data_IF_708796744102
#
_entry.id   IF_708796744102
#
_cell.length_a   1.000
_cell.length_b   1.000
_cell.length_c   1.000
_cell.angle_alpha   90.00
_cell.angle_beta   90.00
_cell.angle_gamma   90.00
#
_symmetry.space_group_name_H-M   'P 1'
#
loop_
_entity.id
_entity.type
_entity.pdbx_description
1 polymer ?
#
# COMPACT_ATOMS: atom_id res chain seq x y z
N UNK A 1 -100.13 7.36 11.96
CA UNK A 1 -100.14 6.32 11.90
C UNK A 1 -99.06 5.66 11.57
N UNK A 2 -98.75 4.48 12.04
CA UNK A 2 -97.29 3.73 12.52
C UNK A 2 -97.35 2.86 11.10
N UNK A 3 -96.32 2.23 10.46
CA UNK A 3 -94.62 1.99 10.80
C UNK A 3 -94.14 2.11 9.64
N UNK A 4 -92.57 2.14 9.94
CA UNK A 4 -92.27 0.71 10.09
C UNK A 4 -90.83 0.86 9.99
N UNK A 5 -89.78 0.54 10.86
CA UNK A 5 -88.60 0.09 11.40
C UNK A 5 -87.20 -0.58 10.09
N UNK A 6 -85.97 -0.58 10.11
CA UNK A 6 -84.67 -0.08 10.95
C UNK A 6 -83.91 -0.22 9.82
N UNK A 7 -82.35 0.16 9.52
CA UNK A 7 -80.90 -0.34 9.15
C UNK A 7 -80.05 0.20 9.94
N UNK A 8 -79.07 -0.71 10.14
CA UNK A 8 -78.08 -0.93 11.42
C UNK A 8 -77.33 0.05 10.64
N UNK A 9 -75.95 0.51 11.21
CA UNK A 9 -74.21 0.06 11.20
C UNK A 9 -73.61 0.44 12.72
N UNK A 10 -72.97 -0.56 13.29
CA UNK A 10 -72.56 -0.87 14.34
C UNK A 10 -71.38 -0.08 14.63
N UNK A 11 -71.01 0.35 15.36
CA UNK A 11 -69.35 0.71 16.13
C UNK A 11 -68.92 1.34 17.38
N UNK A 12 -69.90 1.01 18.56
CA UNK A 12 -69.56 0.88 19.94
C UNK A 12 -67.79 0.27 19.89
N UNK A 13 -66.91 0.72 20.83
CA UNK A 13 -67.03 1.72 21.81
C UNK A 13 -65.73 0.67 22.93
N UNK A 14 -64.89 2.04 24.27
CA UNK A 14 -64.59 1.68 25.12
C UNK A 14 -62.91 1.53 24.75
N UNK A 15 -62.16 2.20 25.71
CA UNK A 15 -62.46 3.02 26.93
C UNK A 15 -61.38 3.48 27.78
N UNK A 16 -61.20 4.88 28.02
CA UNK A 16 -60.22 5.06 29.58
C UNK A 16 -59.53 4.05 30.14
N UNK A 17 -58.17 5.05 30.10
CA UNK A 17 -57.38 5.22 31.39
C UNK A 17 -56.18 5.27 31.83
N UNK A 18 -55.24 6.39 31.73
CA UNK A 18 -54.54 6.98 32.51
C UNK A 18 -52.71 6.06 32.32
N UNK A 19 -51.69 6.85 31.99
CA UNK A 19 -50.71 6.80 32.68
C UNK A 19 -49.84 8.19 32.46
N UNK A 20 -49.95 9.04 33.45
CA UNK A 20 -48.68 10.32 33.81
C UNK A 20 -47.42 9.51 34.13
N UNK A 21 -46.41 9.66 32.81
CA UNK A 21 -45.08 9.01 32.33
C UNK A 21 -44.15 10.68 32.62
N UNK A 22 -43.38 10.76 33.53
CA UNK A 22 -42.48 12.15 33.16
C UNK A 22 -41.92 11.68 31.95
N UNK A 23 -41.23 11.91 30.62
CA UNK A 23 -40.67 12.05 29.95
C UNK A 23 -39.38 12.55 30.41
N UNK A 24 -39.02 11.25 30.98
CA UNK A 24 -37.17 11.40 31.42
C UNK A 24 -36.37 12.07 29.89
N UNK A 25 -35.43 12.55 30.36
CA UNK A 25 -34.97 13.18 29.37
C UNK A 25 -34.32 11.99 28.28
N UNK A 26 -34.16 11.87 27.18
CA UNK A 26 -33.76 10.99 25.79
C UNK A 26 -32.29 10.66 26.34
N UNK A 27 -32.01 9.49 27.51
CA UNK A 27 -30.89 9.12 26.97
C UNK A 27 -29.72 9.37 26.15
N UNK A 28 -28.12 10.56 26.20
CA UNK A 28 -27.92 10.69 25.39
C UNK A 28 -26.88 9.26 25.16
N UNK A 29 -27.21 9.09 24.22
CA UNK A 29 -26.87 7.63 23.45
C UNK A 29 -25.03 8.11 23.98
N UNK A 30 -24.64 7.11 25.32
CA UNK A 30 -23.29 7.07 25.22
C UNK A 30 -22.31 6.76 23.79
N UNK A 31 -21.43 7.51 23.42
CA UNK A 31 -20.82 6.94 22.24
C UNK A 31 -20.20 5.76 22.54
N UNK A 32 -20.39 5.28 21.41
CA UNK A 32 -20.30 3.58 21.14
C UNK A 32 -18.85 3.55 20.59
N UNK A 33 -17.80 3.26 21.49
CA UNK A 33 -16.74 3.37 21.53
C UNK A 33 -15.59 4.06 21.48
N UNK A 34 -15.70 4.91 22.31
CA UNK A 34 -14.87 6.03 22.22
C UNK A 34 -13.13 5.73 22.47
N UNK A 35 -12.75 6.77 21.02
CA UNK A 35 -10.93 6.26 20.91
C UNK A 35 -10.08 7.23 22.00
N UNK A 36 -9.81 7.09 23.08
CA UNK A 36 -8.46 8.23 23.53
C UNK A 36 -7.50 7.90 22.88
N UNK A 37 -7.50 9.16 22.57
CA UNK A 37 -5.49 9.24 21.66
C UNK A 37 -4.45 8.54 23.01
N UNK A 38 -3.76 8.23 22.71
CA UNK A 38 -2.42 7.52 23.78
C UNK A 38 -2.64 6.78 24.44
N UNK A 39 -4.10 6.75 25.27
CA UNK A 39 -4.78 5.68 26.26
C UNK A 39 -5.58 4.66 25.97
N UNK A 40 -6.36 4.46 25.14
CA UNK A 40 -7.23 3.29 25.39
C UNK A 40 -8.54 3.29 24.11
N UNK A 41 -9.09 2.32 23.91
CA UNK A 41 -10.40 2.00 22.95
C UNK A 41 -11.18 1.49 24.24
N UNK A 42 -12.62 2.21 24.09
CA UNK A 42 -13.29 1.56 24.67
C UNK A 42 -12.71 1.60 26.02
N UNK A 43 -13.50 0.24 26.85
CA UNK A 43 -12.72 -0.26 28.13
C UNK A 43 -11.38 -0.87 28.50
N UNK A 44 -10.52 -1.09 27.03
CA UNK A 44 -8.86 -1.70 26.92
C UNK A 44 -8.45 -0.08 27.42
N UNK A 45 -7.65 -0.57 27.74
CA UNK A 45 -6.59 0.72 28.13
C UNK A 45 -4.75 0.17 27.76
N UNK A 46 -4.01 1.13 27.01
CA UNK A 46 -2.60 0.71 27.21
C UNK A 46 -2.08 0.43 28.64
N UNK A 47 -1.15 -0.67 28.72
CA UNK A 47 -0.12 -1.31 29.37
C UNK A 47 -1.22 -1.95 30.53
N UNK A 48 -2.26 -2.30 30.13
CA UNK A 48 -3.37 -3.07 31.16
C UNK A 48 -2.49 -4.97 30.50
N UNK A 49 -2.96 -5.64 31.54
CA UNK A 49 -2.01 -6.86 31.61
C UNK A 49 -3.28 -7.95 30.67
N UNK A 50 -2.31 -8.94 29.90
CA UNK A 50 -3.04 -9.73 29.19
C UNK A 50 -3.79 -10.25 29.60
N UNK A 51 -4.16 -11.11 31.08
CA UNK A 51 -5.05 -11.43 31.70
C UNK A 51 -6.22 -10.42 31.79
N UNK A 52 -6.47 -9.77 32.22
CA UNK A 52 -7.16 -8.79 32.59
C UNK A 52 -8.00 -7.96 31.03
N UNK A 53 -7.15 -8.14 30.14
CA UNK A 53 -7.96 -7.39 28.61
C UNK A 53 -8.43 -8.96 28.42
N UNK A 54 -7.90 -9.78 27.94
CA UNK A 54 -8.78 -11.56 27.84
C UNK A 54 -10.27 -11.69 28.50
N UNK A 55 -9.92 -10.98 30.05
CA UNK A 55 -11.36 -11.18 30.97
C UNK A 55 -12.38 -9.89 30.02
N UNK A 56 -11.96 -8.84 29.68
CA UNK A 56 -12.74 -7.66 29.53
C UNK A 56 -13.18 -8.02 27.42
N UNK A 57 -12.27 -8.78 26.93
CA UNK A 57 -12.38 -9.21 25.84
C UNK A 57 -13.10 -10.12 25.25
N UNK A 58 -13.13 -10.99 25.93
CA UNK A 58 -13.59 -12.53 25.85
C UNK A 58 -12.27 -13.47 25.16
N UNK A 59 -12.36 -14.55 24.22
CA UNK A 59 -12.14 -15.05 23.83
C UNK A 59 -10.97 -14.70 22.19
N UNK A 60 -9.50 -14.47 21.70
CA UNK A 60 -10.00 -14.06 20.21
C UNK A 60 -10.20 -15.07 19.46
N UNK A 61 -10.40 -14.34 18.57
CA UNK A 61 -11.11 -15.43 16.72
C UNK A 61 -9.40 -15.59 16.08
N UNK A 62 -8.34 -14.95 16.22
CA UNK A 62 -7.33 -15.15 15.87
C UNK A 62 -5.84 -14.80 16.74
N UNK A 63 -4.86 -15.68 16.94
CA UNK A 63 -3.78 -14.79 17.75
C UNK A 63 -2.47 -15.15 16.20
N UNK A 64 -1.94 -13.81 16.05
CA UNK A 64 -1.14 -14.28 15.51
C UNK A 64 0.49 -13.81 16.10
N UNK A 65 1.49 -14.47 16.19
CA UNK A 65 3.11 -14.26 16.88
C UNK A 65 3.39 -12.94 16.06
N UNK A 66 3.97 -12.28 17.08
CA UNK A 66 4.51 -10.81 15.80
C UNK A 66 6.24 -11.56 16.25
N UNK A 67 6.68 -10.45 14.75
CA UNK A 67 8.42 -10.85 14.38
C UNK A 67 9.04 -10.39 15.55
N UNK A 68 8.82 -10.13 16.63
CA UNK A 68 9.81 -9.44 17.38
C UNK A 68 9.62 -9.74 18.86
N UNK A 69 10.63 -10.09 19.57
CA UNK A 69 10.90 -10.65 20.98
C UNK A 69 9.35 -10.34 21.73
N UNK A 70 8.60 -11.55 21.96
CA UNK A 70 7.48 -11.50 22.70
C UNK A 70 6.39 -10.84 22.32
N UNK A 71 6.41 -10.17 21.22
CA UNK A 71 4.59 -10.10 20.48
C UNK A 71 3.82 -11.03 20.11
N UNK A 72 2.59 -10.50 20.45
CA UNK A 72 1.72 -11.35 20.36
C UNK A 72 0.42 -10.35 19.75
N UNK A 73 -0.19 -10.67 18.32
CA UNK A 73 -0.87 -9.58 17.87
C UNK A 73 -2.84 -10.59 17.91
N UNK A 74 -3.59 -10.40 19.12
CA UNK A 74 -5.06 -10.75 18.99
C UNK A 74 -5.50 -10.18 18.18
N UNK A 75 -6.41 -10.96 17.48
CA UNK A 75 -7.74 -10.26 16.48
C UNK A 75 -9.10 -11.03 17.21
N UNK A 76 -9.71 -9.57 17.43
CA UNK A 76 -11.34 -9.61 17.70
C UNK A 76 -12.41 -8.95 16.42
N UNK A 77 -13.72 -9.91 16.66
CA UNK A 77 -14.54 -9.65 15.81
C UNK A 77 -15.28 -8.34 16.52
N UNK A 78 -15.03 -7.60 17.35
CA UNK A 78 -15.94 -6.78 18.15
C UNK A 78 -15.20 -5.22 17.86
N UNK A 79 -15.75 -4.59 18.37
CA UNK A 79 -15.39 -2.53 18.01
C UNK A 79 -13.72 -2.61 18.58
N UNK A 80 -13.13 -2.99 19.22
CA UNK A 80 -12.07 -3.19 18.77
C UNK A 80 -11.19 -4.21 18.17
N UNK A 81 -10.79 -4.12 16.89
CA UNK A 81 -10.30 -5.25 15.73
C UNK A 81 -8.94 -6.33 16.15
N UNK A 82 -8.24 -5.56 16.59
CA UNK A 82 -6.55 -5.92 16.84
C UNK A 82 -6.04 -5.15 18.09
N UNK A 83 -5.20 -6.31 19.21
CA UNK A 83 -4.78 -5.54 20.19
C UNK A 83 -3.00 -6.01 20.34
N UNK A 84 -2.17 -5.71 19.85
CA UNK A 84 -0.58 -6.02 20.33
C UNK A 84 -0.15 -6.11 21.77
N UNK A 85 0.34 -7.74 22.05
CA UNK A 85 0.61 -7.32 23.67
C UNK A 85 1.95 -7.79 23.39
N UNK A 86 2.83 -6.98 24.27
CA UNK A 86 4.27 -7.24 24.21
C UNK A 86 5.10 -7.51 25.61
N UNK A 87 5.40 -8.42 26.02
CA UNK A 87 5.73 -9.13 27.40
C UNK A 87 4.61 -9.19 28.73
N UNK A 88 3.24 -9.54 28.03
CA UNK A 88 1.89 -9.67 28.75
C UNK A 88 1.60 -8.79 28.79
N UNK A 89 1.74 -6.99 28.25
CA UNK A 89 1.12 -5.90 28.59
C UNK A 89 1.06 -5.82 27.53
N UNK A 90 -0.49 -4.80 27.13
CA UNK A 90 -0.86 -4.03 26.15
C UNK A 90 -0.70 -3.03 25.49
N UNK A 91 -0.01 -2.74 24.36
CA UNK A 91 1.22 -1.81 23.68
C UNK A 91 0.54 -1.30 22.64
N UNK A 92 -0.23 -1.59 21.70
CA UNK A 92 -1.52 -1.27 20.89
C UNK A 92 -2.99 -1.49 20.88
N UNK A 93 -3.56 -0.74 20.62
CA UNK A 93 -4.79 -0.71 20.25
C UNK A 93 -5.57 -0.87 19.01
N UNK A 94 -6.31 -1.17 18.34
CA UNK A 94 -6.79 -0.98 16.66
C UNK A 94 -8.15 -1.28 16.48
N UNK A 95 -8.85 0.08 15.89
CA UNK A 95 -10.02 -0.46 15.39
C UNK A 95 -10.31 0.41 14.45
N UNK A 96 -11.11 -1.03 13.24
CA UNK A 96 -11.60 -0.50 12.04
C UNK A 96 -13.45 -0.34 12.13
N UNK A 97 -13.42 -0.61 13.40
CA UNK A 97 -15.38 -0.19 13.35
C UNK A 97 -16.16 1.24 13.20
N UNK A 98 -17.09 1.08 12.58
CA UNK A 98 -17.58 2.67 11.98
C UNK A 98 -17.96 3.29 13.33
N UNK A 99 -18.78 2.72 14.30
CA UNK A 99 -19.24 3.37 15.67
C UNK A 99 -17.76 3.99 16.44
N UNK A 100 -16.86 3.66 16.47
CA UNK A 100 -15.62 4.27 16.92
C UNK A 100 -15.47 5.86 17.10
N UNK A 101 -15.12 6.21 17.58
CA UNK A 101 -15.07 8.10 17.35
C UNK A 101 -14.14 8.71 18.21
N UNK A 102 -12.78 9.10 17.58
CA UNK A 102 -11.77 9.49 18.51
C UNK A 102 -12.05 10.83 19.13
N UNK A 103 -11.69 10.98 20.29
CA UNK A 103 -11.97 12.69 20.92
C UNK A 103 -12.19 13.58 20.18
N UNK A 104 -11.19 13.52 19.27
CA UNK A 104 -11.44 15.32 18.21
C UNK A 104 -12.20 14.65 17.27
N UNK A 105 -13.42 13.54 16.81
CA UNK A 105 -14.51 13.48 16.40
C UNK A 105 -14.27 13.06 15.06
N UNK A 106 -12.81 12.07 14.84
CA UNK A 106 -12.51 11.38 13.94
C UNK A 106 -13.06 10.11 13.50
N UNK A 107 -13.72 9.37 12.27
CA UNK A 107 -14.24 8.01 12.32
C UNK A 107 -13.48 7.32 11.20
N UNK A 108 -14.15 6.01 11.43
CA UNK A 108 -13.46 5.04 9.93
C UNK A 108 -14.61 5.76 9.21
N UNK A 109 -13.92 5.60 7.36
CA UNK A 109 -14.41 6.72 6.43
C UNK A 109 -14.49 7.89 6.44
N UNK A 110 -13.60 8.98 7.49
CA UNK A 110 -13.25 9.68 7.09
C UNK A 110 -11.79 9.99 6.22
N UNK A 111 -11.51 11.30 5.90
CA UNK A 111 -11.06 11.22 4.57
C UNK A 111 -9.50 12.54 5.27
N UNK A 112 -8.57 12.31 4.64
CA UNK A 112 -7.12 12.91 4.93
C UNK A 112 -7.45 14.13 5.26
N UNK A 113 -8.08 15.19 4.90
CA UNK A 113 -8.48 16.73 5.13
C UNK A 113 -9.11 16.60 6.42
N UNK A 114 -9.95 15.89 6.81
CA UNK A 114 -10.76 16.27 7.60
C UNK A 114 -9.66 15.47 9.41
N UNK A 115 -9.34 14.59 9.21
CA UNK A 115 -8.00 14.68 10.08
C UNK A 115 -7.24 15.36 10.47
N UNK A 116 -6.37 16.20 9.26
CA UNK A 116 -5.74 16.87 9.26
C UNK A 116 -6.42 18.45 9.67
N UNK A 117 -7.65 18.37 9.87
CA UNK A 117 -8.69 19.57 10.06
C UNK A 117 -9.04 19.29 12.24
N UNK A 118 -9.03 18.20 12.08
CA UNK A 118 -9.13 17.88 13.85
C UNK A 118 -7.88 17.77 14.66
N UNK A 119 -6.82 17.42 13.53
CA UNK A 119 -5.28 17.37 14.45
C UNK A 119 -4.18 18.66 13.93
N UNK A 120 -5.65 19.72 13.50
CA UNK A 120 -4.47 20.88 13.02
C UNK A 120 -3.04 21.38 13.99
N UNK A 121 -3.14 21.41 15.37
CA UNK A 121 -2.38 21.91 16.67
C UNK A 121 -1.72 20.67 16.91
N UNK A 122 -2.05 19.66 16.60
CA UNK A 122 -0.79 18.47 16.99
C UNK A 122 0.77 18.78 16.10
N UNK A 123 1.34 18.33 17.13
CA UNK A 123 2.97 18.85 17.31
C UNK A 123 3.58 17.92 16.02
N UNK A 124 4.63 17.18 15.41
CA UNK A 124 4.57 16.04 14.68
C UNK A 124 4.35 15.22 13.87
N UNK A 125 2.92 15.73 13.58
CA UNK A 125 1.96 14.86 12.59
C UNK A 125 3.30 14.57 11.40
N UNK A 126 2.72 13.40 10.93
CA UNK A 126 3.76 12.98 10.34
C UNK A 126 2.32 11.54 9.34
N UNK A 127 3.24 11.95 7.31
CA UNK A 127 2.58 11.20 6.28
C UNK A 127 3.53 10.23 5.70
N UNK A 128 3.21 9.26 6.28
CA UNK A 128 4.01 7.92 5.69
C UNK A 128 3.15 7.25 4.95
N UNK A 129 3.69 6.61 3.85
CA UNK A 129 3.04 5.90 2.42
C UNK A 129 2.70 6.92 1.40
N UNK A 130 2.68 5.85 0.34
CA UNK A 130 2.23 6.83 -0.67
C UNK A 130 0.91 5.94 -1.53
N UNK A 131 0.82 6.61 -2.42
CA UNK A 131 -0.38 5.82 -3.28
C UNK A 131 -1.53 5.69 -2.34
N UNK A 132 -2.28 4.24 -1.97
CA UNK A 132 -3.47 3.85 -2.09
C UNK A 132 -3.28 3.59 -0.97
N UNK A 133 -1.96 3.87 0.52
CA UNK A 133 -2.37 3.29 1.09
C UNK A 133 -1.51 4.21 1.93
N UNK A 134 -1.85 5.35 3.07
CA UNK A 134 -1.50 6.38 3.43
C UNK A 134 -1.50 6.09 5.20
N UNK A 135 -0.14 6.36 5.74
CA UNK A 135 -0.50 6.71 7.05
C UNK A 135 -0.26 8.01 7.77
N UNK A 136 -1.20 8.34 8.75
CA UNK A 136 -1.06 9.72 9.63
C UNK A 136 -0.60 9.20 10.97
N UNK A 137 0.39 9.44 11.23
CA UNK A 137 0.84 8.92 12.64
C UNK A 137 0.98 10.89 13.57
N UNK A 138 0.14 10.55 14.73
CA UNK A 138 0.47 11.41 15.54
C UNK A 138 1.20 11.12 17.05
N UNK A 139 2.51 10.91 16.89
CA UNK A 139 3.33 10.06 18.08
C UNK A 139 3.27 10.73 19.34
N UNK A 140 2.81 12.21 19.22
CA UNK A 140 2.91 12.93 20.58
C UNK A 140 1.32 12.54 21.42
N UNK A 141 0.25 12.51 20.47
CA UNK A 141 -0.67 12.22 20.61
C UNK A 141 -1.10 10.90 20.50
N UNK A 142 -0.57 9.75 20.76
CA UNK A 142 -0.48 8.07 20.50
C UNK A 142 -1.72 7.61 19.80
N UNK A 143 -1.83 8.36 18.55
CA UNK A 143 -2.24 8.00 17.28
C UNK A 143 -1.53 7.85 16.01
N UNK A 144 -2.45 6.49 15.38
CA UNK A 144 -2.42 6.45 14.03
C UNK A 144 -2.96 6.06 13.48
N UNK A 145 -3.88 7.12 12.11
CA UNK A 145 -4.96 6.90 10.93
C UNK A 145 -4.38 5.79 9.75
N UNK A 146 -4.42 4.99 9.30
CA UNK A 146 -4.32 4.12 8.38
C UNK A 146 -5.68 4.44 7.37
N UNK A 147 -5.10 5.34 6.35
CA UNK A 147 -6.32 5.31 5.28
C UNK A 147 -5.90 4.45 3.92
N UNK A 148 -6.85 4.00 3.32
CA UNK A 148 -6.87 3.59 2.05
C UNK A 148 -8.26 3.73 1.20
N UNK A 149 -7.41 4.27 -0.08
CA UNK A 149 -8.20 4.65 -1.12
C UNK A 149 -8.78 6.21 -0.45
N UNK A 150 -7.97 6.88 0.30
CA UNK A 150 -7.55 8.06 0.51
C UNK A 150 -8.97 8.13 1.54
N UNK A 151 -9.29 6.96 2.57
CA UNK A 151 -9.86 7.17 3.57
C UNK A 151 -9.93 6.38 4.42
N UNK A 152 -10.22 6.65 5.80
CA UNK A 152 -9.53 6.11 7.57
C UNK A 152 -10.16 4.70 7.30
N UNK A 153 -9.28 3.90 6.97
CA UNK A 153 -10.15 2.35 6.95
C UNK A 153 -9.10 1.62 8.57
N UNK A 154 -9.14 1.97 9.18
CA UNK A 154 -8.05 1.54 10.81
C UNK A 154 -7.56 3.22 12.05
N UNK A 155 -7.80 2.95 12.63
CA UNK A 155 -7.37 3.61 13.69
C UNK A 155 -6.74 2.92 15.03
N UNK A 156 -5.39 3.37 14.89
CA UNK A 156 -4.29 2.48 15.68
C UNK A 156 -4.06 3.85 17.33
N UNK A 157 -4.17 3.09 18.38
CA UNK A 157 -3.76 4.15 19.19
C UNK A 157 -2.35 3.48 19.94
N UNK A 158 -1.57 4.07 20.25
CA UNK A 158 -0.46 3.53 20.76
C UNK A 158 -0.06 4.28 22.23
N UNK A 159 1.41 4.29 23.09
CA UNK A 159 1.48 5.01 23.60
C UNK A 159 1.91 6.48 23.31
N UNK A 160 1.34 7.26 24.05
CA UNK A 160 1.96 8.49 23.63
C UNK A 160 3.19 9.07 23.99
N UNK A 161 4.17 9.69 23.11
CA UNK A 161 5.54 9.77 23.21
C UNK A 161 5.74 11.70 24.07
N UNK A 162 6.88 11.65 24.80
CA UNK A 162 6.45 12.67 25.67
C UNK A 162 7.41 13.71 25.22
N UNK A 163 6.57 14.71 24.93
CA UNK A 163 7.22 15.88 23.96
C UNK A 163 8.02 16.47 25.22
N UNK A 164 9.44 16.56 24.50
CA UNK A 164 10.59 16.92 25.31
C UNK A 164 10.19 18.24 25.61
N UNK A 165 10.40 18.68 27.10
CA UNK A 165 10.50 20.06 27.87
C UNK A 165 10.93 21.64 26.80
N UNK A 166 12.04 21.22 26.07
CA UNK A 166 12.23 21.79 24.99
C UNK A 166 11.73 22.37 23.91
N UNK A 167 10.95 21.43 23.50
CA UNK A 167 9.84 21.63 22.64
C UNK A 167 8.17 22.76 22.83
N UNK A 168 8.25 22.61 24.29
CA UNK A 168 6.87 23.05 24.73
C UNK A 168 7.51 24.75 24.65
N UNK A 169 8.03 25.12 24.95
CA UNK A 169 9.07 26.79 24.74
C UNK A 169 9.35 27.22 23.29
N UNK A 170 9.40 26.19 22.54
CA UNK A 170 9.78 26.44 21.06
C UNK A 170 9.04 27.41 20.08
N UNK A 171 8.10 27.97 20.58
CA UNK A 171 7.28 29.05 20.10
C UNK A 171 8.56 30.48 20.23
N UNK A 172 8.96 30.17 20.74
CA UNK A 172 10.44 31.20 20.53
C UNK A 172 11.64 31.09 19.78
N UNK A 173 11.77 31.82 18.54
CA UNK A 173 12.95 31.48 17.87
C UNK A 173 13.91 31.05 17.90
N UNK A 174 14.54 29.77 17.54
CA UNK A 174 15.97 29.08 17.66
C UNK A 174 16.98 29.91 16.57
N UNK A 175 17.83 30.30 17.74
CA UNK A 175 19.18 31.00 16.51
C UNK A 175 19.92 29.93 15.85
N UNK A 176 20.35 30.22 14.31
CA UNK A 176 20.79 29.28 13.26
C UNK A 176 22.08 28.44 14.03
N UNK A 177 21.87 27.19 14.05
CA UNK A 177 23.54 26.31 14.20
C UNK A 177 23.64 25.60 15.15
N UNK A 178 22.38 24.82 16.12
CA UNK A 178 23.08 23.38 16.48
C UNK A 178 22.45 21.99 16.00
N UNK A 179 23.03 21.51 15.30
CA UNK A 179 22.91 20.25 14.61
C UNK A 179 22.56 19.89 15.82
N UNK A 180 21.53 18.58 16.13
CA UNK A 180 21.46 17.62 17.16
C UNK A 180 22.69 16.78 17.35
N UNK A 181 23.71 16.75 17.83
CA UNK A 181 24.97 16.15 18.13
C UNK A 181 24.20 14.81 18.46
N UNK A 182 24.76 14.08 17.50
CA UNK A 182 24.97 12.28 17.57
C UNK A 182 23.71 11.32 16.97
N UNK A 183 22.77 12.24 15.94
CA UNK A 183 22.00 11.10 14.86
C UNK A 183 22.89 10.91 13.81
N UNK A 184 22.74 9.45 13.82
CA UNK A 184 23.79 8.93 12.68
C UNK A 184 22.76 7.98 11.81
N UNK A 185 22.70 8.24 10.66
CA UNK A 185 22.37 6.83 9.52
C UNK A 185 23.40 5.84 9.55
N UNK A 186 22.87 4.53 10.54
CA UNK A 186 24.24 3.08 10.90
C UNK A 186 24.04 2.13 9.56
N UNK A 187 22.96 1.71 8.91
CA UNK A 187 22.74 1.01 8.16
C UNK A 187 21.88 1.60 7.18
N UNK A 188 21.86 1.24 5.80
CA UNK A 188 20.67 1.62 4.62
C UNK A 188 20.63 0.59 3.27
N UNK A 189 19.55 0.22 3.15
CA UNK A 189 19.14 -0.77 2.49
C UNK A 189 18.11 -0.42 1.40
N UNK A 190 18.00 -0.91 0.13
CA UNK A 190 17.04 -0.88 -0.96
C UNK A 190 16.87 -2.09 -1.98
N UNK A 191 15.79 -2.80 -1.59
CA UNK A 191 15.41 -3.97 -2.78
C UNK A 191 14.19 -3.63 -3.67
N UNK A 192 14.08 -4.36 -4.07
CA UNK A 192 12.79 -4.21 -4.91
C UNK A 192 11.99 -5.86 -4.29
N UNK A 193 10.66 -5.38 -4.28
CA UNK A 193 9.37 -6.40 -3.89
C UNK A 193 8.58 -6.61 -4.90
N UNK A 194 8.36 -6.96 -5.58
CA UNK A 194 7.38 -7.12 -6.40
C UNK A 194 7.26 -5.57 -7.05
N UNK A 195 6.66 -5.24 -7.25
CA UNK A 195 6.09 -4.05 -7.79
C UNK A 195 6.82 -2.53 -7.01
N UNK A 196 6.82 -2.90 -5.97
CA UNK A 196 7.86 -1.21 -5.11
C UNK A 196 9.13 -1.54 -4.35
N UNK A 197 9.42 -0.47 -4.20
CA UNK A 197 11.34 0.02 -4.01
C UNK A 197 11.16 -0.41 -2.35
N UNK A 198 11.78 -1.65 -1.40
CA UNK A 198 11.43 -1.22 0.17
C UNK A 198 12.57 -0.70 0.80
N UNK A 199 12.66 0.19 1.41
CA UNK A 199 13.95 1.24 2.11
C UNK A 199 14.00 0.87 3.28
N UNK A 200 14.79 0.41 3.84
CA UNK A 200 14.77 -0.03 5.13
C UNK A 200 16.72 0.30 5.43
N UNK A 201 16.34 0.71 7.36
CA UNK A 201 17.90 1.01 7.44
C UNK A 201 17.36 1.65 8.94
N UNK A 202 18.53 2.10 9.32
CA UNK A 202 18.38 2.10 11.01
C UNK A 202 19.49 3.46 11.40
N UNK A 203 18.82 4.42 12.25
CA UNK A 203 19.65 5.64 12.61
C UNK A 203 20.02 5.56 14.25
N UNK A 204 20.97 6.11 14.91
CA UNK A 204 21.24 5.85 16.05
C UNK A 204 21.12 6.69 16.40
N UNK A 205 21.11 7.27 18.02
CA UNK A 205 21.12 8.53 18.40
C UNK A 205 21.70 8.86 19.93
N UNK A 206 23.08 9.48 19.63
CA UNK A 206 23.79 9.43 21.02
C UNK A 206 23.73 10.43 22.00
N UNK A 207 22.93 11.73 21.61
CA UNK A 207 22.10 12.63 22.50
C UNK A 207 20.69 12.20 23.23
N UNK A 208 19.88 13.22 24.26
CA UNK A 208 18.96 13.14 24.68
C UNK A 208 17.74 12.25 23.73
N UNK A 209 16.25 11.53 23.75
CA UNK A 209 16.17 11.38 23.41
C UNK A 209 15.29 12.34 22.94
N UNK A 210 15.38 11.66 21.09
CA UNK A 210 14.53 12.46 20.66
C UNK A 210 13.41 11.91 19.56
N UNK A 211 12.31 12.28 19.11
CA UNK A 211 11.14 11.54 18.23
C UNK A 211 11.91 12.02 16.56
N UNK A 212 11.87 10.67 16.19
CA UNK A 212 12.69 11.07 14.89
C UNK A 212 11.65 10.57 13.48
N UNK A 213 11.78 10.91 12.52
CA UNK A 213 11.46 10.43 11.44
C UNK A 213 12.32 10.59 9.77
N UNK A 214 12.07 9.68 9.48
CA UNK A 214 12.84 9.66 7.83
C UNK A 214 12.42 10.18 6.72
N UNK A 215 12.28 11.15 5.94
CA UNK A 215 12.34 11.50 4.54
C UNK A 215 12.73 10.43 3.51
N UNK A 216 12.50 10.26 2.88
CA UNK A 216 13.12 8.90 2.09
C UNK A 216 12.73 9.34 0.34
N UNK A 217 13.92 9.99 -0.63
CA UNK A 217 13.64 9.90 -1.54
C UNK A 217 14.10 8.96 -2.62
N UNK A 218 13.50 8.43 -3.49
CA UNK A 218 13.61 7.81 -4.62
C UNK A 218 14.04 8.46 -6.12
N UNK A 219 15.37 8.39 -6.65
CA UNK A 219 15.87 9.17 -7.43
C UNK A 219 15.86 7.81 -8.80
N UNK A 220 15.73 8.18 -10.03
CA UNK A 220 16.57 7.69 -11.40
C UNK A 220 17.89 8.02 -12.11
N UNK A 221 18.51 7.03 -12.62
CA UNK A 221 19.97 7.27 -13.04
C UNK A 221 20.60 8.48 -13.63
N UNK A 222 19.24 9.19 -14.35
CA UNK A 222 19.45 10.95 -14.63
C UNK A 222 18.83 11.54 -13.97
N UNK A 223 18.49 11.30 -12.29
CA UNK A 223 18.46 12.00 -11.56
C UNK A 223 16.95 12.36 -11.33
N UNK A 224 16.00 12.20 -11.79
CA UNK A 224 14.81 12.59 -11.93
C UNK A 224 13.98 12.07 -10.70
N UNK A 225 13.05 12.63 -10.01
CA UNK A 225 12.28 11.87 -8.92
C UNK A 225 11.51 10.85 -9.12
N UNK A 226 11.84 10.29 -8.43
CA UNK A 226 10.71 8.59 -9.08
C UNK A 226 9.82 8.89 -7.99
N UNK A 227 10.25 8.96 -6.59
CA UNK A 227 8.81 8.90 -5.50
C UNK A 227 9.91 9.32 -4.52
N UNK A 228 9.01 10.10 -3.33
CA UNK A 228 9.07 10.09 -1.86
C UNK A 228 8.05 10.24 -1.28
N UNK A 229 8.48 9.70 0.05
CA UNK A 229 7.48 9.26 0.96
C UNK A 229 8.35 9.98 2.23
N UNK A 230 7.49 9.59 3.57
CA UNK A 230 8.20 9.32 5.37
C UNK A 230 8.28 7.72 5.66
N UNK A 231 8.54 7.67 7.07
CA UNK A 231 8.81 6.64 7.86
C UNK A 231 9.31 6.99 9.28
N UNK A 232 8.40 7.13 10.34
CA UNK A 232 8.68 7.13 11.09
C UNK A 232 9.86 5.88 11.78
N UNK A 233 10.60 6.32 12.82
CA UNK A 233 11.34 5.29 13.54
C UNK A 233 10.77 4.55 14.60
N UNK A 234 11.37 2.92 14.32
CA UNK A 234 10.67 2.15 15.88
C UNK A 234 12.14 1.56 16.53
N UNK A 235 11.52 2.03 18.26
CA UNK A 235 11.21 2.86 18.85
C UNK A 235 11.58 3.93 18.50
N UNK A 236 10.03 4.81 18.93
CA UNK A 236 10.09 6.40 18.90
C UNK A 236 10.02 6.69 20.26
N UNK A 237 10.01 7.86 20.86
CA UNK A 237 11.28 8.12 19.90
C UNK A 237 12.97 7.53 20.49
N UNK A 238 13.72 7.54 19.81
CA UNK A 238 15.07 6.95 19.96
C UNK A 238 15.84 7.34 21.11
N UNK A 239 15.97 6.86 22.30
CA UNK A 239 17.08 6.91 23.11
C UNK A 239 18.12 7.25 22.68
N UNK A 240 19.35 8.16 23.85
CA UNK A 240 20.64 8.24 23.69
C UNK A 240 20.97 6.72 23.71
N UNK A 241 22.09 6.71 23.10
CA UNK A 241 22.84 5.70 22.81
C UNK A 241 22.13 4.60 22.17
N UNK A 242 20.69 4.59 21.77
CA UNK A 242 20.03 3.76 21.12
C UNK A 242 20.08 4.02 19.78
N UNK A 243 19.15 2.72 19.38
CA UNK A 243 18.83 2.48 17.46
C UNK A 243 17.62 2.75 16.98
N UNK A 244 16.97 3.59 16.46
CA UNK A 244 15.56 2.64 15.73
C UNK A 244 16.05 2.40 14.32
N UNK A 245 14.96 1.84 14.05
CA UNK A 245 14.93 0.77 12.71
C UNK A 245 13.56 1.71 11.67
N UNK A 246 13.87 1.60 10.56
CA UNK A 246 12.76 2.41 9.63
C UNK A 246 12.50 1.14 8.11
N UNK A 247 11.26 0.71 7.81
CA UNK A 247 10.88 0.01 6.82
C UNK A 247 9.87 0.69 5.87
N UNK A 248 10.19 0.95 4.88
CA UNK A 248 9.24 1.55 4.26
C UNK A 248 9.07 0.95 2.56
N UNK A 249 7.78 0.28 2.08
CA UNK A 249 7.55 -0.12 1.11
C UNK A 249 6.94 0.68 -0.02
N UNK A 250 7.49 1.53 -0.95
CA UNK A 250 7.17 2.58 -2.02
C UNK A 250 7.38 2.51 -3.72
N UNK A 251 6.05 2.02 -4.09
CA UNK A 251 5.34 2.01 -5.35
C UNK A 251 6.62 2.65 -6.29
N UNK A 252 6.86 1.60 -7.00
CA UNK A 252 8.06 2.84 -8.50
C UNK A 252 7.40 1.74 -10.05
N UNK A 253 7.36 2.61 -10.57
CA UNK A 253 6.92 2.43 -11.49
C UNK A 253 8.83 2.33 -13.03
N UNK A 254 9.37 2.37 -12.18
CA UNK A 254 11.07 3.15 -12.76
C UNK A 254 12.05 2.44 -12.12
N UNK A 255 13.44 2.14 -12.88
CA UNK A 255 14.30 1.91 -11.92
C UNK A 255 14.98 2.80 -10.91
N UNK A 256 15.00 2.52 -9.84
CA UNK A 256 15.60 3.42 -8.80
C UNK A 256 17.04 3.27 -8.68
N UNK A 257 17.82 4.27 -9.02
CA UNK A 257 19.22 4.26 -9.06
C UNK A 257 19.67 4.94 -7.77
N UNK A 258 18.87 5.33 -7.11
CA UNK A 258 20.10 6.23 -6.05
C UNK A 258 18.93 6.56 -5.21
N UNK A 259 18.83 6.32 -4.01
CA UNK A 259 18.17 6.53 -2.59
C UNK A 259 19.06 7.88 -1.88
N UNK A 260 17.72 8.84 -1.01
CA UNK A 260 18.55 9.49 -0.24
C UNK A 260 17.43 9.47 1.02
N UNK A 261 17.86 9.49 2.41
CA UNK A 261 17.74 9.06 3.34
C UNK A 261 17.79 10.55 3.89
N UNK A 262 17.30 11.23 4.50
CA UNK A 262 17.07 12.38 5.70
C UNK A 262 16.48 12.03 6.94
N UNK A 263 17.13 12.02 7.88
CA UNK A 263 16.67 12.04 9.10
C UNK A 263 16.37 13.36 9.82
N UNK A 264 15.16 13.74 10.37
CA UNK A 264 14.81 14.60 10.50
C UNK A 264 13.59 14.65 12.27
N UNK A 265 13.71 15.75 12.53
CA UNK A 265 12.79 15.43 14.39
C UNK A 265 11.68 16.26 13.69
N UNK A 266 10.62 14.99 14.62
CA UNK A 266 9.04 15.53 14.65
C UNK A 266 9.17 16.71 15.19
N UNK A 267 9.21 17.52 15.85
CA UNK A 267 9.15 18.75 16.44
C UNK A 267 10.18 19.95 15.91
N UNK A 268 10.86 19.42 14.96
CA UNK A 268 11.68 20.61 13.92
C UNK A 268 11.81 19.83 12.77
N UNK A 269 10.84 19.80 11.92
CA UNK A 269 10.58 18.71 10.67
C UNK A 269 11.53 19.34 9.72
N UNK A 270 11.62 20.65 9.34
CA UNK A 270 12.52 21.27 8.40
C UNK A 270 13.83 21.09 8.50
N UNK A 271 14.15 21.18 9.68
CA UNK A 271 15.66 20.74 10.15
C UNK A 271 16.14 19.33 9.94
N UNK A 272 17.49 18.98 8.93
CA UNK A 272 18.06 17.61 8.67
C UNK A 272 18.54 17.35 10.02
N UNK A 273 18.90 16.33 10.46
CA UNK A 273 19.74 15.97 11.25
C UNK A 273 20.85 15.06 10.54
N UNK A 274 20.56 13.90 10.12
CA UNK A 274 21.54 13.35 9.37
C UNK A 274 21.09 13.10 8.11
N UNK A 275 21.99 12.66 6.93
CA UNK A 275 21.82 12.41 5.48
C UNK A 275 22.26 11.07 5.17
N UNK A 276 21.99 10.23 4.43
CA UNK A 276 22.87 9.41 3.58
C UNK A 276 22.58 9.19 2.25
N UNK A 277 23.40 9.04 0.92
CA UNK A 277 22.66 8.60 -0.27
C UNK A 277 23.32 7.31 -0.48
N UNK A 278 22.52 6.67 -0.75
CA UNK A 278 23.17 5.36 -1.44
C UNK A 278 22.51 4.96 -2.93
N UNK A 279 23.87 4.51 -3.47
CA UNK A 279 23.57 3.93 -4.98
C UNK A 279 23.03 2.50 -5.10
N UNK A 280 22.16 2.21 -5.81
CA UNK A 280 21.59 0.97 -5.96
C UNK A 280 22.34 0.15 -6.77
N UNK A 281 23.17 -0.88 -6.67
CA UNK A 281 24.59 -1.77 -7.08
C UNK A 281 23.56 -2.83 -7.83
N UNK A 282 22.66 -3.69 -7.45
CA UNK A 282 22.47 -4.43 -7.60
C UNK A 282 20.86 -4.24 -8.82
N UNK A 283 21.36 -3.96 -10.14
CA UNK A 283 20.43 -4.12 -10.87
C UNK A 283 19.68 -5.34 -11.40
N UNK A 284 20.21 -6.43 -11.23
CA UNK A 284 18.94 -7.49 -10.99
C UNK A 284 17.77 -7.56 -10.48
N UNK A 285 17.77 -6.78 -9.58
CA UNK A 285 16.26 -7.49 -8.61
C UNK A 285 15.09 -6.36 -9.31
N UNK A 286 15.45 -5.62 -10.67
CA UNK A 286 14.91 -4.87 -10.69
C UNK A 286 13.92 -5.66 -12.54
N UNK A 287 14.20 -7.07 -12.93
CA UNK A 287 14.01 -8.16 -13.93
C UNK A 287 12.64 -7.74 -13.58
N UNK A 288 11.78 -8.35 -13.12
CA UNK A 288 9.99 -7.96 -12.77
C UNK A 288 9.70 -6.96 -13.02
N UNK A 289 10.37 -5.40 -12.90
CA UNK A 289 10.12 -4.57 -13.51
C UNK A 289 9.78 -3.91 -14.74
N UNK A 290 11.11 -4.65 -15.61
CA UNK A 290 11.72 -4.07 -16.61
C UNK A 290 11.09 -4.83 -18.00
N UNK A 291 10.14 -6.02 -17.25
CA UNK A 291 8.94 -6.80 -18.18
C UNK A 291 8.01 -6.06 -18.57
N UNK A 292 7.23 -4.78 -17.63
CA UNK A 292 5.97 -3.96 -17.83
C UNK A 292 6.59 -2.30 -18.49
N UNK A 293 8.00 -2.61 -18.90
CA UNK A 293 8.62 -1.03 -19.27
C UNK A 293 9.26 -1.96 -21.02
N UNK A 294 8.62 -2.59 -21.44
CA UNK A 294 9.03 -2.94 -22.63
C UNK A 294 7.97 -3.10 -23.42
N UNK A 295 7.87 -2.13 -24.63
CA UNK A 295 6.94 -2.11 -25.17
C UNK A 295 6.98 -3.19 -26.56
N UNK A 296 6.00 -4.02 -27.28
CA UNK A 296 6.05 -4.73 -27.60
C UNK A 296 4.83 -4.90 -28.87
N UNK A 297 5.17 -4.94 -30.16
CA UNK A 297 4.20 -4.48 -31.59
C UNK A 297 5.15 -6.12 -32.49
N UNK A 298 3.26 -6.30 -32.73
CA UNK A 298 4.04 -7.60 -33.61
C UNK A 298 3.60 -6.32 -35.02
N UNK A 299 4.61 -6.51 -36.24
CA UNK A 299 5.01 -6.21 -37.08
C UNK A 299 4.67 -6.60 -38.22
N UNK A 300 3.80 -6.57 -39.18
CA UNK A 300 3.15 -7.43 -40.42
C UNK A 300 2.58 -8.62 -40.15
N UNK A 301 1.16 -8.12 -39.80
CA UNK A 301 0.09 -9.16 -40.47
C UNK A 301 -0.20 -8.38 -42.03
N UNK A 302 0.55 -8.83 -42.63
CA UNK A 302 0.12 -9.07 -44.08
C UNK A 302 -0.79 -10.20 -44.27
N UNK A 303 -1.40 -10.27 -44.31
CA UNK A 303 -2.65 -11.39 -44.60
C UNK A 303 -1.80 -12.73 -45.41
N UNK A 304 -0.77 -12.48 -46.24
CA UNK A 304 -0.54 -13.31 -47.16
C UNK A 304 0.72 -14.31 -47.00
N UNK A 305 1.42 -13.91 -45.51
CA UNK A 305 3.13 -14.70 -45.85
C UNK A 305 3.37 -13.90 -44.39
N UNK A 306 3.10 -15.14 -43.33
CA UNK A 306 3.97 -15.61 -41.90
C UNK A 306 5.56 -15.49 -41.80
N UNK A 307 5.93 -16.00 -43.07
CA UNK A 307 7.21 -15.88 -43.41
C UNK A 307 8.04 -14.84 -43.00
N UNK A 308 8.38 -14.12 -42.31
CA UNK A 308 8.84 -12.87 -42.10
C UNK A 308 8.14 -11.88 -41.44
N UNK A 309 7.29 -12.25 -40.43
CA UNK A 309 6.62 -11.64 -39.32
C UNK A 309 7.78 -11.21 -38.09
N UNK A 310 7.88 -9.79 -37.91
CA UNK A 310 8.62 -9.49 -37.03
C UNK A 310 8.09 -8.98 -35.76
N UNK A 311 8.76 -8.59 -34.80
CA UNK A 311 8.52 -8.36 -33.42
C UNK A 311 9.48 -6.94 -33.50
N UNK A 312 8.72 -5.94 -33.06
CA UNK A 312 9.29 -4.71 -32.17
C UNK A 312 9.11 -5.03 -30.74
N UNK A 313 10.74 -4.58 -30.61
CA UNK A 313 10.53 -4.54 -28.62
C UNK A 313 11.19 -3.46 -28.55
N UNK A 314 10.75 -2.22 -27.68
CA UNK A 314 11.27 -0.85 -27.47
C UNK A 314 11.43 -0.71 -26.20
N UNK A 315 12.62 -0.82 -25.86
CA UNK A 315 13.15 -1.03 -24.08
C UNK A 315 12.67 0.76 -23.75
N UNK A 316 11.58 1.07 -22.72
CA UNK A 316 11.35 2.14 -22.32
C UNK A 316 11.80 2.57 -20.82
N UNK A 317 12.96 1.71 -20.56
CA UNK A 317 13.97 1.87 -19.19
C UNK A 317 14.91 2.68 -19.51
N UNK A 318 15.23 3.10 -18.62
CA UNK A 318 17.27 3.68 -18.44
C UNK A 318 18.18 2.79 -18.40
N UNK A 319 17.46 1.22 -18.30
CA UNK A 319 18.42 0.16 -18.11
C UNK A 319 18.97 -0.91 -19.56
N UNK A 320 20.15 -0.77 -19.29
CA UNK A 320 20.16 -1.74 -20.88
C UNK A 320 20.10 -3.12 -19.90
N UNK A 321 18.85 -3.51 -21.28
CA UNK A 321 18.44 -5.60 -21.38
C UNK A 321 19.69 -6.08 -22.06
N UNK A 322 20.01 -7.04 -21.00
CA UNK A 322 21.06 -7.74 -21.51
C UNK A 322 20.66 -9.57 -21.95
N UNK A 323 19.41 -9.72 -21.77
CA UNK A 323 18.76 -10.98 -22.37
C UNK A 323 17.52 -10.53 -22.53
N UNK A 324 16.53 -11.49 -23.08
CA UNK A 324 15.42 -11.05 -23.48
C UNK A 324 14.67 -12.12 -24.42
N UNK A 325 13.95 -13.19 -23.44
CA UNK A 325 12.99 -14.36 -24.47
C UNK A 325 11.71 -14.37 -24.67
N UNK A 326 11.12 -13.94 -25.37
CA UNK A 326 9.73 -13.78 -25.70
C UNK A 326 8.73 -15.09 -26.06
N UNK A 327 8.12 -15.58 -25.67
CA UNK A 327 7.08 -16.60 -26.59
C UNK A 327 6.05 -16.03 -27.04
N UNK A 328 5.69 -16.16 -28.23
CA UNK A 328 4.17 -15.62 -28.66
C UNK A 328 3.84 -16.97 -28.94
N UNK A 329 2.46 -17.01 -28.71
CA UNK A 329 1.04 -17.65 -29.53
C UNK A 329 0.22 -17.18 -31.02
N UNK A 330 0.64 -17.84 -32.33
CA UNK A 330 -0.10 -17.61 -33.16
C UNK A 330 -1.52 -18.54 -32.93
N UNK A 331 -2.03 -17.91 -33.65
CA UNK A 331 -4.03 -18.39 -33.61
C UNK A 331 -4.04 -18.19 -35.19
N UNK A 332 -4.06 -19.18 -35.94
CA UNK A 332 -4.03 -18.87 -37.30
C UNK A 332 -5.73 -19.69 -37.72
N UNK A 333 -6.73 -19.02 -38.32
CA UNK A 333 -8.15 -19.35 -38.80
C UNK A 333 -7.46 -20.03 -40.30
N UNK A 334 -8.35 -20.84 -40.83
CA UNK A 334 -7.90 -21.54 -42.17
C UNK A 334 -9.12 -21.80 -43.48
N UNK A 335 -9.12 -21.16 -43.59
CA UNK A 335 -10.98 -21.78 -45.00
C UNK A 335 -10.37 -22.21 -45.79
N UNK A 336 -10.70 -23.65 -46.01
CA UNK A 336 -10.63 -24.46 -47.56
C UNK A 336 -12.22 -24.81 -48.36
N UNK A 337 -11.68 -24.83 -49.34
CA UNK A 337 -12.38 -25.48 -50.67
C UNK A 337 -12.71 -26.76 -50.39
N UNK A 338 -13.55 -28.00 -49.92
CA UNK A 338 -12.94 -29.28 -50.47
C UNK A 338 -13.63 -29.62 -51.71
N UNK A 339 -13.27 -30.80 -52.64
CA UNK A 339 -13.84 -31.39 -53.61
C UNK A 339 -15.23 -31.07 -53.85
N UNK A 340 -15.89 -30.38 -54.38
CA UNK A 340 -17.45 -30.28 -54.63
C UNK A 340 -18.41 -29.06 -53.67
N UNK A 341 -17.21 -28.16 -53.19
CA UNK A 341 -17.56 -26.72 -52.92
C UNK A 341 -18.28 -26.77 -51.53
N UNK A 342 -17.93 -27.83 -50.61
CA UNK A 342 -18.17 -27.72 -49.07
C UNK A 342 -17.02 -27.03 -48.73
N UNK A 343 -16.75 -25.69 -47.50
CA UNK A 343 -16.01 -24.35 -47.46
C UNK A 343 -15.89 -25.44 -46.01
N UNK A 344 -14.99 -25.37 -44.98
CA UNK A 344 -14.13 -26.11 -44.08
C UNK A 344 -13.56 -25.10 -43.62
N UNK A 345 -13.74 -24.65 -42.08
CA UNK A 345 -12.82 -24.17 -41.28
C UNK A 345 -11.98 -25.04 -40.07
N UNK A 346 -10.81 -24.55 -40.27
CA UNK A 346 -10.11 -24.94 -38.97
C UNK A 346 -9.12 -24.04 -38.24
N UNK A 347 -8.62 -24.20 -37.31
CA UNK A 347 -7.83 -23.21 -36.30
C UNK A 347 -6.65 -23.90 -35.71
N UNK A 348 -5.32 -23.00 -35.97
CA UNK A 348 -4.10 -23.90 -35.97
C UNK A 348 -2.92 -22.66 -35.07
N UNK A 349 -3.25 -23.71 -33.59
CA UNK A 349 -2.41 -22.62 -32.91
C UNK A 349 -1.00 -23.28 -33.08
N UNK A 350 0.02 -22.15 -33.01
CA UNK A 350 1.65 -22.24 -32.86
C UNK A 350 1.96 -21.53 -31.84
N UNK A 351 3.59 -22.10 -31.42
CA UNK A 351 4.40 -20.62 -29.82
C UNK A 351 5.32 -20.66 -31.08
N UNK A 352 6.04 -19.12 -31.11
CA UNK A 352 6.59 -18.47 -31.66
C UNK A 352 7.98 -18.24 -30.64
N UNK A 353 9.21 -18.24 -30.97
CA UNK A 353 9.92 -17.45 -29.77
C UNK A 353 10.54 -16.56 -30.23
N UNK A 354 11.17 -15.54 -29.53
CA UNK A 354 11.89 -14.73 -30.08
C UNK A 354 13.09 -14.44 -28.81
N UNK A 355 13.89 -14.41 -29.40
CA UNK A 355 15.22 -13.95 -28.30
C UNK A 355 16.25 -12.87 -28.98
N UNK A 356 16.61 -11.72 -27.56
CA UNK A 356 17.31 -10.41 -28.07
C UNK A 356 18.17 -10.59 -27.09
N UNK A 357 19.56 -10.61 -27.46
CA UNK A 357 20.57 -11.02 -26.35
C UNK A 357 20.76 -8.97 -25.68
N UNK A 358 20.73 -7.95 -26.52
CA UNK A 358 20.71 -6.80 -25.87
C UNK A 358 19.78 -5.88 -26.72
N UNK A 359 19.16 -4.91 -25.47
CA UNK A 359 18.54 -3.88 -26.31
C UNK A 359 19.13 -2.64 -25.22
N UNK A 360 19.16 -1.37 -26.13
CA UNK A 360 19.66 -0.73 -25.11
C UNK A 360 18.72 0.46 -24.57
N UNK A 361 19.17 1.29 -24.00
CA UNK A 361 17.84 2.14 -23.07
C UNK A 361 17.38 2.81 -24.59
N UNK A 362 15.66 3.18 -24.48
CA UNK A 362 15.26 3.43 -25.51
C UNK A 362 15.38 3.22 -26.92
N UNK A 363 15.98 2.19 -27.17
CA UNK A 363 15.94 1.62 -28.37
C UNK A 363 15.15 0.77 -28.58
N UNK A 364 14.30 0.76 -30.00
CA UNK A 364 13.53 -0.22 -30.67
C UNK A 364 14.62 -1.32 -31.45
N UNK A 365 14.54 -2.25 -31.32
CA UNK A 365 14.70 -3.19 -31.96
C UNK A 365 13.52 -4.48 -32.81
N UNK A 366 14.11 -4.67 -34.14
CA UNK A 366 12.87 -5.28 -34.92
C UNK A 366 13.41 -6.52 -34.98
N UNK A 367 12.92 -8.03 -34.24
CA UNK A 367 13.50 -9.38 -34.81
C UNK A 367 12.47 -10.35 -34.79
N UNK A 368 13.03 -11.23 -36.24
CA UNK A 368 12.01 -12.06 -36.70
C UNK A 368 11.39 -13.17 -35.81
N UNK A 369 10.45 -13.56 -35.89
CA UNK A 369 9.25 -14.91 -35.01
C UNK A 369 9.62 -15.92 -35.54
N UNK A 370 10.63 -16.74 -34.80
CA UNK A 370 10.80 -17.84 -35.06
C UNK A 370 9.52 -19.12 -34.51
N UNK A 371 9.12 -19.51 -35.53
CA UNK A 371 7.66 -20.47 -35.54
C UNK A 371 8.19 -21.83 -35.47
N UNK A 372 7.67 -22.09 -34.39
CA UNK A 372 7.71 -23.82 -34.43
C UNK A 372 6.93 -24.72 -35.43
N UNK A 373 7.80 -25.28 -36.02
CA UNK A 373 7.11 -26.18 -37.63
C UNK A 373 6.27 -25.32 -38.69
N UNK A 374 6.76 -26.12 -39.82
CA UNK A 374 5.94 -25.40 -40.75
C UNK A 374 4.17 -26.32 -40.32
N UNK A 375 3.44 -25.81 -40.99
CA UNK A 375 1.92 -26.60 -40.56
C UNK A 375 0.74 -25.89 -41.70
N UNK A 376 -0.48 -26.64 -41.72
CA UNK A 376 -1.45 -27.09 -42.68
C UNK A 376 -1.56 -26.19 -43.82
N UNK A 377 -1.71 -24.80 -43.10
CA UNK A 377 -2.54 -23.88 -44.11
C UNK A 377 -2.20 -23.60 -45.34
N UNK A 378 -0.26 -23.06 -45.93
CA UNK A 378 0.15 -22.99 -46.72
C UNK A 378 0.17 -24.37 -47.99
N UNK A 379 -0.69 -24.39 -48.75
CA UNK A 379 -0.39 -25.65 -49.55
C UNK A 379 -1.42 -25.91 -50.46
N UNK A 380 -2.67 -25.57 -50.43
CA UNK A 380 -3.84 -25.88 -51.61
C UNK A 380 -4.15 -24.04 -51.90
N UNK A 381 -4.33 -24.31 -53.25
CA UNK A 381 -5.41 -23.64 -53.91
C UNK A 381 -6.09 -23.16 -53.57
N UNK A 382 -6.91 -22.01 -53.53
CA UNK A 382 -8.30 -21.43 -52.62
C UNK A 382 -8.46 -21.16 -50.71
N UNK A 383 -7.00 -21.45 -50.07
CA UNK A 383 -6.99 -21.57 -49.34
C UNK A 383 -7.27 -19.72 -48.71
N UNK A 384 -8.35 -19.19 -47.74
CA UNK A 384 -7.98 -18.26 -47.16
C UNK A 384 -7.78 -18.23 -45.95
N UNK A 385 -6.94 -17.53 -45.54
CA UNK A 385 -6.86 -17.81 -43.94
C UNK A 385 -5.89 -16.20 -43.28
N UNK A 386 -6.40 -16.08 -41.52
CA UNK A 386 -5.68 -14.89 -40.93
C UNK A 386 -4.60 -15.65 -39.46
N UNK A 387 -4.44 -14.27 -39.42
CA UNK A 387 -3.71 -14.80 -38.53
C UNK A 387 -3.18 -13.90 -37.55
N UNK A 388 -3.88 -14.10 -36.01
CA UNK A 388 -3.92 -13.17 -34.80
C UNK A 388 -2.37 -13.76 -33.51
N UNK A 389 -2.13 -12.80 -33.03
CA UNK A 389 -0.89 -12.96 -32.37
C UNK A 389 -1.19 -12.70 -31.20
N UNK A 390 -0.68 -13.50 -29.97
CA UNK A 390 -0.44 -12.98 -28.52
C UNK A 390 0.76 -13.06 -28.04
N UNK A 391 1.20 -12.58 -27.12
CA UNK A 391 2.19 -12.44 -25.52
C UNK A 391 1.62 -13.72 -25.28
N UNK A 392 2.62 -14.94 -24.77
CA UNK A 392 2.07 -16.11 -23.62
C UNK A 392 3.23 -15.24 -22.64
N UNK A 393 4.52 -15.73 -22.71
CA UNK A 393 5.32 -14.83 -21.79
C UNK A 393 6.33 -13.78 -22.29
N UNK A 394 7.11 -13.69 -21.35
CA UNK A 394 8.57 -12.64 -21.67
C UNK A 394 9.23 -12.75 -20.09
N UNK A 395 10.65 -12.85 -20.18
CA UNK A 395 11.62 -13.55 -19.40
C UNK A 395 12.88 -12.47 -19.90
N UNK A 396 13.05 -11.17 -19.00
CA UNK A 396 14.41 -10.37 -19.04
C UNK A 396 15.42 -10.75 -18.59
N UNK A 397 16.36 -10.42 -18.74
CA UNK A 397 17.86 -10.39 -17.88
C UNK A 397 18.19 -9.20 -17.64
N UNK A 398 18.43 -8.26 -16.94
CA UNK A 398 19.07 -7.31 -16.58
C UNK A 398 20.55 -7.80 -16.52
N UNK A 399 21.61 -6.42 -16.89
CA UNK A 399 23.39 -6.67 -16.41
C UNK A 399 23.55 -7.18 -15.53
N UNK A 400 24.22 -8.46 -15.61
CA UNK A 400 24.82 -8.97 -14.32
C UNK A 400 26.01 -8.13 -13.79
N UNK A 401 26.29 -8.21 -12.95
CA UNK A 401 27.43 -7.43 -12.28
C UNK A 401 28.78 -7.86 -12.59
N UNK A 402 29.67 -7.16 -13.52
CA UNK A 402 31.23 -7.04 -13.93
C UNK A 402 32.31 -7.31 -12.83
#
# INVERSE_FOLDING_TARGET
>A
MRPAVPLILAGLLFGLLASVFPSLPAGAASPSCLVQEGQAIGAVRLGMDLPEMLRLMGSPIGQVAGGQRQETIYVFAGPLSQITVVGGQVRRLATRHGSCVTAAGVRIGDGEARVRAAYDRAVGMLRAGSGALIRLVLPFNGIEFVLTGGKVSLIEVFRAEVLPVAAALAHATPAPGSAAEGVVIRSLTGKMEGTSFVVSGSVSNSGTPVALYVQIVLLAGDGRHLAETTAPLYPNPVGGGRQGTFEERIPVGDVVARLVVTVRSMNRPTQALAEKTEEVKDVEQFAGLLDRLLEVTVLGAALDRPSGTMVAITNRSELRITGLVLTLEMTRTCRNELAGGTLFTFTDRRQGTVRVAVIEPNVRVEVPIELQNEGPCPGFRGTDWSATWRIVSAKVEAPKKS
#
